data_IF_475919680175
#
_entry.id   IF_475919680175
#
_cell.length_a   1.000
_cell.length_b   1.000
_cell.length_c   1.000
_cell.angle_alpha   90.00
_cell.angle_beta   90.00
_cell.angle_gamma   90.00
#
_symmetry.space_group_name_H-M   'P 1'
#
loop_
_entity.id
_entity.type
_entity.pdbx_description
1 polymer ?
#
# COMPACT_ATOMS: atom_id res chain seq x y z
N UNK A 1 -6.33 7.54 15.72
CA UNK A 1 -6.70 8.57 15.17
C UNK A 1 -6.22 10.34 15.54
N UNK A 2 -5.18 10.96 15.58
CA UNK A 2 -4.38 12.22 15.56
C UNK A 2 -5.68 13.15 15.65
N UNK A 3 -4.64 14.42 15.79
CA UNK A 3 -5.83 15.42 15.87
C UNK A 3 -4.96 16.56 15.12
N UNK A 4 -5.70 17.18 13.86
CA UNK A 4 -5.21 17.95 12.84
C UNK A 4 -5.76 19.43 13.33
N UNK A 5 -5.80 20.69 12.30
CA UNK A 5 -6.43 21.48 12.53
C UNK A 5 -6.63 22.17 11.40
N UNK A 6 -7.87 21.79 10.48
CA UNK A 6 -7.88 22.25 8.70
C UNK A 6 -8.28 23.58 8.98
N UNK A 7 -8.10 24.36 7.72
CA UNK A 7 -7.83 25.80 7.20
C UNK A 7 -9.01 25.68 5.71
N UNK A 8 -9.89 25.71 5.38
CA UNK A 8 -10.47 26.25 4.74
C UNK A 8 -10.43 27.41 3.61
N UNK A 9 -10.57 27.16 2.43
CA UNK A 9 -11.10 28.30 1.81
C UNK A 9 -12.09 28.77 1.59
N UNK A 10 -12.62 29.91 1.82
CA UNK A 10 -13.62 30.70 2.08
C UNK A 10 -14.86 30.65 0.87
N UNK A 11 -14.43 30.47 -0.23
CA UNK A 11 -15.27 30.27 -1.52
C UNK A 11 -15.03 29.17 -1.86
N UNK A 12 -14.23 27.95 -2.26
CA UNK A 12 -14.28 26.65 -2.87
C UNK A 12 -14.68 25.66 -1.76
N UNK A 13 -14.19 25.92 -0.41
CA UNK A 13 -14.39 24.99 0.22
C UNK A 13 -13.20 24.12 0.73
N UNK A 14 -12.24 23.97 -0.33
CA UNK A 14 -10.89 23.19 -0.44
C UNK A 14 -10.11 23.52 1.16
N UNK A 15 -9.54 22.25 1.26
CA UNK A 15 -8.68 22.41 2.14
C UNK A 15 -7.09 23.26 1.49
N UNK A 16 -7.30 24.37 2.37
CA UNK A 16 -6.24 25.41 2.15
C UNK A 16 -4.88 25.22 3.08
N UNK A 17 -5.24 24.37 3.88
CA UNK A 17 -4.05 24.24 4.84
C UNK A 17 -4.10 23.15 6.27
N UNK A 18 -3.82 22.09 6.34
CA UNK A 18 -3.50 21.48 7.41
C UNK A 18 -2.20 21.82 8.38
N UNK A 19 -2.87 21.54 9.69
CA UNK A 19 -1.70 21.79 11.07
C UNK A 19 -1.45 20.57 11.92
N UNK A 20 -1.22 20.04 12.82
CA UNK A 20 -1.26 19.54 13.91
C UNK A 20 -1.86 20.20 14.88
N UNK A 21 -2.37 19.47 15.19
CA UNK A 21 -3.74 20.24 16.40
C UNK A 21 -2.86 20.41 17.85
N UNK A 22 -2.64 21.80 18.32
CA UNK A 22 -2.27 21.96 19.33
C UNK A 22 -2.38 23.11 19.91
N UNK A 23 -2.64 23.22 21.55
CA UNK A 23 -3.33 24.64 22.36
C UNK A 23 -2.65 24.16 23.40
N UNK A 24 -1.43 25.58 23.40
CA UNK A 24 -0.55 25.48 24.40
C UNK A 24 -0.63 25.44 26.04
N UNK A 25 -1.80 26.36 25.59
CA UNK A 25 -2.38 27.20 26.95
C UNK A 25 -3.76 26.73 26.88
N UNK A 26 -4.33 25.46 26.98
CA UNK A 26 -5.72 25.31 27.80
C UNK A 26 -5.61 25.26 29.15
N UNK A 27 -7.11 24.85 29.10
CA UNK A 27 -7.35 24.67 30.56
C UNK A 27 -7.05 23.73 31.41
N UNK A 28 -6.02 23.85 32.16
CA UNK A 28 -5.42 22.12 32.88
C UNK A 28 -4.24 21.88 32.23
N UNK A 29 -3.59 22.53 31.18
CA UNK A 29 -2.08 22.32 30.63
C UNK A 29 -2.53 22.42 29.22
N UNK A 30 -1.08 22.10 28.17
CA UNK A 30 -1.05 22.17 26.79
C UNK A 30 -1.80 21.01 26.37
N UNK A 31 -3.32 20.83 25.66
CA UNK A 31 -4.13 19.92 24.97
C UNK A 31 -3.38 19.75 23.56
N UNK A 32 -3.99 18.68 22.76
CA UNK A 32 -3.53 18.46 21.65
C UNK A 32 -3.09 17.02 20.92
N UNK A 33 -3.03 16.34 20.02
CA UNK A 33 -2.63 14.99 19.14
C UNK A 33 -2.27 14.39 20.33
N UNK A 34 -2.82 13.33 20.92
CA UNK A 34 -2.12 12.41 21.69
C UNK A 34 -0.95 11.38 20.36
N UNK A 35 -0.02 11.12 21.22
CA UNK A 35 1.03 10.34 20.07
C UNK A 35 1.85 9.22 20.86
N UNK A 36 2.68 8.72 20.53
CA UNK A 36 4.23 8.18 21.22
C UNK A 36 4.57 6.78 20.91
N UNK A 37 5.31 6.38 21.12
CA UNK A 37 5.70 4.99 21.19
C UNK A 37 5.48 3.99 21.86
N UNK A 38 5.09 3.04 21.81
CA UNK A 38 4.15 2.11 22.63
C UNK A 38 5.89 1.25 23.42
N UNK A 39 5.61 1.33 24.83
CA UNK A 39 6.60 0.55 26.02
C UNK A 39 5.91 -1.30 26.05
N UNK A 40 5.09 -1.24 25.38
CA UNK A 40 4.49 -2.63 25.31
C UNK A 40 3.87 -3.72 24.60
N UNK A 41 3.88 -2.91 23.18
CA UNK A 41 3.59 -3.34 22.25
C UNK A 41 5.18 -3.14 21.10
N UNK A 42 5.31 -4.06 20.60
CA UNK A 42 6.49 -4.08 19.63
C UNK A 42 5.47 -3.45 17.96
N UNK A 43 7.32 -3.15 17.44
CA UNK A 43 6.59 -2.13 16.16
C UNK A 43 6.12 -3.28 15.12
N UNK A 44 4.76 -3.03 14.97
CA UNK A 44 4.15 -4.26 13.81
C UNK A 44 4.76 -4.02 12.68
N UNK A 45 4.78 -5.34 12.10
CA UNK A 45 5.28 -6.05 10.48
C UNK A 45 5.56 -4.43 9.43
N UNK A 46 3.66 -4.38 9.24
CA UNK A 46 3.24 -3.19 8.61
C UNK A 46 4.35 -1.53 8.93
N UNK A 47 4.17 -1.25 9.84
CA UNK A 47 4.40 -0.35 10.27
C UNK A 47 5.76 -0.42 10.19
N UNK A 48 6.67 -1.33 10.95
CA UNK A 48 8.31 -1.50 10.15
C UNK A 48 9.00 -1.18 9.00
N UNK A 49 8.25 -2.01 8.04
CA UNK A 49 8.38 -2.41 7.00
C UNK A 49 8.78 -1.04 5.88
N UNK A 50 8.22 0.24 6.60
CA UNK A 50 8.03 1.58 5.81
C UNK A 50 9.02 2.26 6.36
N UNK A 51 8.57 3.76 5.88
CA UNK A 51 9.21 4.79 6.04
C UNK A 51 9.41 5.37 7.20
N UNK A 52 7.94 4.94 8.36
CA UNK A 52 7.81 5.00 10.17
C UNK A 52 8.34 4.74 10.62
N UNK A 53 9.43 3.09 10.49
CA UNK A 53 10.81 3.42 11.36
C UNK A 53 11.80 3.62 10.81
N UNK A 54 11.84 4.94 10.59
CA UNK A 54 13.25 6.10 10.78
C UNK A 54 12.81 7.26 12.20
N UNK A 55 11.67 6.89 12.50
CA UNK A 55 11.16 7.61 13.72
C UNK A 55 11.08 6.44 14.60
N UNK A 56 10.59 5.46 14.33
CA UNK A 56 10.42 4.45 15.05
C UNK A 56 11.47 3.48 15.80
N UNK A 57 12.41 2.99 14.86
CA UNK A 57 13.43 2.35 15.04
C UNK A 57 12.97 1.05 15.65
N UNK A 58 12.06 0.32 15.46
CA UNK A 58 12.22 -0.75 16.22
C UNK A 58 11.53 -0.47 17.80
N UNK A 59 11.71 0.65 18.22
CA UNK A 59 11.39 0.78 19.43
C UNK A 59 9.49 -0.02 20.28
N UNK A 60 8.51 0.31 19.46
CA UNK A 60 7.70 0.13 19.54
C UNK A 60 6.03 0.47 18.83
N UNK A 61 5.34 0.38 18.66
CA UNK A 61 3.90 0.41 17.89
C UNK A 61 3.65 1.78 18.02
N UNK A 62 4.42 2.88 17.02
CA UNK A 62 4.12 4.32 17.15
C UNK A 62 2.63 4.63 16.87
N UNK A 63 2.43 5.77 17.70
CA UNK A 63 1.03 6.20 17.30
C UNK A 63 0.63 8.07 17.17
N UNK A 64 0.09 8.08 16.43
CA UNK A 64 -1.26 7.60 15.84
C UNK A 64 -0.75 7.29 14.44
N UNK A 65 -1.93 6.61 14.01
CA UNK A 65 -1.67 5.98 12.91
C UNK A 65 -1.69 6.79 11.32
N UNK A 66 -3.18 7.97 11.84
CA UNK A 66 -3.56 8.76 10.59
C UNK A 66 -4.21 9.96 11.58
N UNK A 67 -4.49 11.39 11.29
CA UNK A 67 -5.45 12.01 11.84
C UNK A 67 -6.76 13.05 10.93
N UNK A 68 -7.47 13.50 12.02
CA UNK A 68 -8.08 13.85 11.37
C UNK A 68 -8.83 15.61 12.04
N UNK A 69 -9.82 16.39 11.61
CA UNK A 69 -10.15 17.80 12.39
C UNK A 69 -10.38 17.17 13.95
N UNK A 70 -9.63 18.26 14.61
CA UNK A 70 -9.35 17.89 16.40
C UNK A 70 -10.02 19.08 17.23
N UNK A 71 -10.53 20.51 16.40
CA UNK A 71 -10.60 21.60 16.83
C UNK A 71 -11.83 22.32 15.94
N UNK A 72 -12.22 22.92 17.14
CA UNK A 72 -13.28 24.14 16.05
C UNK A 72 -14.84 23.57 15.82
N UNK A 73 -15.04 22.33 16.25
CA UNK A 73 -16.24 21.27 15.84
C UNK A 73 -17.29 21.58 16.83
N UNK A 74 -18.35 22.42 16.26
CA UNK A 74 -19.57 22.83 16.56
C UNK A 74 -20.65 21.94 17.12
N UNK A 75 -21.13 21.45 17.96
CA UNK A 75 -22.11 20.07 18.64
C UNK A 75 -23.30 20.91 18.88
N UNK A 76 -24.39 20.12 18.17
CA UNK A 76 -25.69 20.78 19.22
C UNK A 76 -26.10 19.58 19.76
N UNK A 77 -26.59 19.77 21.42
CA UNK A 77 -26.78 19.12 22.31
C UNK A 77 -28.07 19.39 22.94
N UNK A 78 -28.83 18.41 23.63
CA UNK A 78 -29.82 18.43 24.16
C UNK A 78 -29.87 17.43 25.65
N UNK A 79 -30.27 18.37 26.94
CA UNK A 79 -30.26 17.30 28.11
C UNK A 79 -31.66 17.06 28.06
N UNK A 80 -31.88 15.61 28.02
CA UNK A 80 -32.99 15.05 28.29
C UNK A 80 -34.83 15.66 27.32
N UNK A 81 -34.03 15.81 26.09
CA UNK A 81 -35.02 16.64 25.05
C UNK A 81 -35.23 18.25 25.39
N UNK A 82 -34.87 18.73 26.15
CA UNK A 82 -35.25 20.11 26.65
C UNK A 82 -34.18 21.48 25.72
N UNK A 83 -33.96 22.11 26.55
CA UNK A 83 -33.27 23.26 24.99
C UNK A 83 -32.26 22.73 24.21
N UNK A 84 -32.07 23.06 23.02
CA UNK A 84 -30.70 22.41 21.78
C UNK A 84 -29.78 23.78 22.67
N UNK A 85 -28.83 23.08 22.66
CA UNK A 85 -27.31 23.78 23.70
C UNK A 85 -26.38 23.44 22.36
N UNK A 86 -26.10 24.91 21.91
CA UNK A 86 -24.73 24.75 20.65
C UNK A 86 -23.26 25.42 21.93
N UNK A 87 -22.86 24.13 21.67
CA UNK A 87 -21.30 24.36 22.12
C UNK A 87 -20.42 23.65 20.92
N UNK A 88 -18.72 24.23 21.59
CA UNK A 88 -18.01 24.31 20.69
C UNK A 88 -16.60 22.97 21.45
N UNK A 89 -15.91 21.83 20.74
CA UNK A 89 -15.28 21.18 20.77
C UNK A 89 -14.28 21.17 20.07
N UNK A 90 -13.00 20.06 21.01
CA UNK A 90 -11.74 19.84 20.43
C UNK A 90 -11.69 17.88 20.88
N UNK A 91 -10.38 18.44 20.67
CA UNK A 91 -10.13 16.76 20.86
C UNK A 91 -9.70 15.72 19.52
N UNK A 92 -8.91 14.47 20.11
CA UNK A 92 -8.72 13.38 19.01
C UNK A 92 -10.53 12.62 19.26
N UNK A 93 -11.14 12.95 20.02
CA UNK A 93 -12.54 12.58 20.71
C UNK A 93 -13.27 12.94 19.46
N UNK A 94 -13.10 14.46 18.97
CA UNK A 94 -13.37 14.54 17.55
C UNK A 94 -13.19 14.37 16.20
N UNK A 95 -11.64 13.91 16.31
CA UNK A 95 -11.13 13.14 14.99
C UNK A 95 -11.81 11.88 14.93
N UNK A 96 -11.40 10.81 15.94
CA UNK A 96 -11.90 9.38 15.83
C UNK A 96 -13.33 8.97 15.39
N UNK A 97 -14.61 9.89 15.43
CA UNK A 97 -16.12 9.98 14.97
C UNK A 97 -15.99 10.33 13.76
N UNK A 98 -15.16 11.36 13.05
CA UNK A 98 -15.24 11.45 12.02
C UNK A 98 -14.55 11.05 10.80
N UNK A 99 -13.70 9.99 11.29
CA UNK A 99 -12.78 9.09 10.41
C UNK A 99 -13.83 7.88 10.54
N UNK A 100 -14.56 7.60 11.65
CA UNK A 100 -15.69 6.44 11.65
C UNK A 100 -16.19 6.66 10.68
N UNK A 101 -16.69 7.71 10.48
CA UNK A 101 -17.80 8.02 9.73
C UNK A 101 -17.26 7.77 8.00
N UNK A 102 -16.03 8.70 7.60
CA UNK A 102 -15.61 8.54 6.62
C UNK A 102 -15.32 7.15 5.93
N UNK A 103 -14.76 6.35 7.02
CA UNK A 103 -14.45 4.70 6.64
C UNK A 103 -16.09 4.06 6.30
N UNK A 104 -16.86 4.43 7.12
CA UNK A 104 -17.95 3.88 6.79
C UNK A 104 -18.70 4.35 5.42
N UNK A 105 -18.33 5.35 5.18
CA UNK A 105 -18.89 5.81 3.71
C UNK A 105 -18.12 5.63 2.80
N UNK A 106 -17.10 5.38 2.88
CA UNK A 106 -16.01 4.13 1.71
C UNK A 106 -16.53 2.83 1.55
N UNK A 107 -16.90 2.46 2.94
CA UNK A 107 -17.33 0.91 3.15
C UNK A 107 -18.60 1.21 2.12
N UNK A 108 -19.38 2.11 2.07
CA UNK A 108 -20.87 1.76 1.92
C UNK A 108 -20.55 2.04 0.23
N UNK A 109 -19.85 2.85 -0.24
CA UNK A 109 -19.33 2.68 -1.56
C UNK A 109 -18.75 1.60 -2.33
N UNK A 110 -17.84 0.64 -1.13
CA UNK A 110 -17.43 -0.01 -1.95
C UNK A 110 -18.41 -1.62 -1.93
N UNK A 111 -19.50 -1.64 -0.79
CA UNK A 111 -20.73 -2.35 -1.03
C UNK A 111 -21.30 -2.17 -2.21
N UNK A 112 -21.55 -0.74 -2.78
CA UNK A 112 -21.96 -0.56 -4.21
C UNK A 112 -21.44 -1.60 -5.12
N UNK A 113 -20.10 -1.08 -4.92
CA UNK A 113 -19.30 -1.84 -6.03
C UNK A 113 -19.57 -3.49 -5.92
N UNK A 114 -19.54 -4.23 -4.93
CA UNK A 114 -19.75 -5.28 -4.37
C UNK A 114 -18.33 -5.43 -4.36
N UNK A 115 -17.05 -4.87 -3.52
CA UNK A 115 -16.42 -5.15 -2.98
C UNK A 115 -16.23 -5.07 -1.34
N UNK A 116 -15.34 -5.77 -0.93
CA UNK A 116 -15.44 -5.99 0.54
C UNK A 116 -15.46 -4.92 1.54
N UNK A 117 -15.49 -4.71 2.89
CA UNK A 117 -15.51 -3.74 3.76
C UNK A 117 -14.21 -3.61 4.03
N UNK A 118 -13.73 -2.65 3.97
CA UNK A 118 -12.34 -2.30 4.83
C UNK A 118 -11.27 -3.04 6.09
N UNK A 119 -12.28 -3.07 6.78
CA UNK A 119 -12.09 -4.14 7.87
C UNK A 119 -10.83 -3.36 8.88
N UNK A 120 -9.68 -4.27 9.16
CA UNK A 120 -8.90 -3.79 9.70
C UNK A 120 -7.67 -2.88 8.71
N UNK A 121 -7.48 -1.52 8.67
CA UNK A 121 -7.27 -0.76 7.58
C UNK A 121 -5.64 -0.79 8.17
N UNK A 122 -4.79 -0.53 9.01
CA UNK A 122 -3.42 -0.36 9.03
C UNK A 122 -2.41 -0.96 8.49
N UNK A 123 -2.49 -2.25 7.92
CA UNK A 123 -1.40 -2.80 7.04
C UNK A 123 -1.70 -1.90 5.24
N UNK A 124 -3.07 -1.81 5.28
CA UNK A 124 -3.33 -1.42 3.49
C UNK A 124 -2.81 0.47 3.79
N UNK A 125 -3.02 0.96 4.90
CA UNK A 125 -2.70 2.69 5.41
C UNK A 125 -1.44 2.80 4.95
N UNK A 126 -0.64 1.83 6.00
CA UNK A 126 0.85 1.66 5.73
C UNK A 126 1.63 1.27 4.66
N UNK A 127 1.01 0.84 3.50
CA UNK A 127 1.45 -0.12 2.32
C UNK A 127 1.12 1.54 1.36
N UNK A 128 0.03 2.15 1.28
CA UNK A 128 -0.16 2.70 0.44
C UNK A 128 0.48 4.41 0.70
N UNK A 129 0.60 4.51 2.22
CA UNK A 129 1.00 5.94 2.57
C UNK A 129 2.29 6.06 2.21
N UNK A 130 3.00 4.56 2.68
CA UNK A 130 4.45 4.77 2.07
C UNK A 130 4.86 4.81 0.38
N UNK A 131 4.42 4.21 -0.04
CA UNK A 131 4.41 4.08 -1.27
C UNK A 131 4.44 5.65 -1.73
N UNK A 132 3.09 6.65 -1.11
CA UNK A 132 2.78 7.97 -1.50
C UNK A 132 4.37 8.79 -1.34
N UNK A 133 4.95 8.95 -0.42
CA UNK A 133 5.96 9.25 0.13
C UNK A 133 7.29 8.94 -0.28
N UNK A 134 7.40 7.16 -1.23
CA UNK A 134 8.55 6.72 -1.47
C UNK A 134 9.22 7.77 -2.88
N UNK A 135 10.55 8.23 -2.79
CA UNK A 135 10.74 9.02 -3.82
C UNK A 135 11.14 7.84 -5.02
N UNK A 136 10.66 8.75 -6.06
CA UNK A 136 10.99 8.41 -7.31
C UNK A 136 12.17 8.11 -7.75
N UNK A 137 12.44 6.86 -7.83
CA UNK A 137 14.14 5.71 -7.93
C UNK A 137 13.58 5.92 -9.36
N UNK A 138 14.24 6.47 -10.31
CA UNK A 138 14.51 6.03 -11.60
C UNK A 138 16.06 5.16 -11.69
N UNK A 139 14.63 3.80 -12.40
CA UNK A 139 15.82 2.73 -12.59
C UNK A 139 15.93 2.56 -13.99
N UNK A 140 16.61 1.75 -14.77
CA UNK A 140 16.66 1.21 -15.99
C UNK A 140 15.87 0.67 -17.15
N UNK A 141 14.48 0.17 -15.88
CA UNK A 141 13.20 -0.58 -16.22
C UNK A 141 12.24 0.23 -15.66
N UNK A 142 12.02 1.39 -14.90
CA UNK A 142 10.91 2.59 -15.14
C UNK A 142 10.93 4.20 -15.19
N UNK A 143 10.55 4.22 -16.12
CA UNK A 143 10.64 5.26 -16.52
C UNK A 143 9.57 6.47 -16.51
N UNK A 144 9.69 7.36 -15.62
CA UNK A 144 8.42 8.02 -14.93
C UNK A 144 9.20 9.40 -15.63
N UNK A 145 7.91 9.82 -16.47
CA UNK A 145 8.55 11.93 -17.00
C UNK A 145 8.15 12.49 -15.82
N UNK A 146 9.76 12.80 -15.54
CA UNK A 146 9.72 13.84 -14.70
C UNK A 146 9.31 15.68 -15.14
N UNK A 147 7.85 15.66 -14.83
CA UNK A 147 6.96 16.55 -14.93
C UNK A 147 7.10 17.51 -13.74
N UNK A 148 7.94 16.91 -12.89
CA UNK A 148 8.63 18.18 -11.87
C UNK A 148 7.59 18.27 -10.47
N UNK A 149 6.35 17.92 -10.68
CA UNK A 149 5.81 17.89 -8.90
C UNK A 149 5.29 16.62 -8.28
N UNK A 150 5.40 15.43 -9.19
CA UNK A 150 4.92 14.17 -8.60
C UNK A 150 6.38 13.43 -7.67
N UNK A 151 6.09 13.08 -6.60
CA UNK A 151 7.00 12.27 -5.48
C UNK A 151 6.15 10.72 -5.43
N UNK A 152 5.25 10.58 -6.23
CA UNK A 152 4.00 9.21 -5.73
C UNK A 152 4.33 8.66 -7.21
N UNK A 153 3.88 6.91 -7.03
CA UNK A 153 3.68 6.12 -8.02
C UNK A 153 2.63 5.99 -8.63
N UNK A 154 1.69 6.75 -7.12
CA UNK A 154 -0.05 6.44 -7.30
C UNK A 154 0.01 7.59 -8.17
N UNK A 155 -1.18 7.25 -8.90
CA UNK A 155 -2.08 8.14 -9.67
C UNK A 155 -2.84 8.88 -9.14
N UNK A 156 -3.25 8.59 -7.83
CA UNK A 156 -3.99 9.96 -6.64
C UNK A 156 -3.27 9.54 -5.46
N UNK A 157 -3.30 10.20 -4.43
CA UNK A 157 -2.79 10.47 -3.18
C UNK A 157 -3.78 10.14 -2.71
N UNK A 158 -3.73 9.14 -1.67
CA UNK A 158 -4.69 8.70 -0.57
C UNK A 158 -5.45 9.39 0.50
N UNK A 159 -3.83 10.20 0.93
CA UNK A 159 -3.19 10.79 2.42
C UNK A 159 -2.93 12.40 1.89
N UNK A 160 -3.15 13.31 2.62
CA UNK A 160 -3.22 14.61 3.20
C UNK A 160 -1.68 14.39 4.03
N UNK A 161 -0.88 14.78 3.59
CA UNK A 161 0.23 14.84 4.84
C UNK A 161 0.26 15.84 5.35
N UNK A 162 0.27 15.89 6.69
CA UNK A 162 0.23 17.34 7.87
C UNK A 162 1.84 17.50 8.11
N UNK A 163 2.68 18.30 7.15
CA UNK A 163 4.07 18.64 7.47
C UNK A 163 4.44 19.67 8.22
N UNK A 164 3.09 20.10 9.22
CA UNK A 164 3.14 21.37 9.96
C UNK A 164 2.87 21.43 11.21
N UNK A 165 2.96 22.25 12.02
CA UNK A 165 2.77 22.19 13.41
C UNK A 165 3.64 21.05 14.60
N UNK A 166 2.94 20.60 15.64
CA UNK A 166 3.67 19.71 16.69
C UNK A 166 2.37 19.68 17.81
N UNK A 167 2.83 18.29 18.55
CA UNK A 167 1.91 18.55 19.95
C UNK A 167 3.00 18.95 21.04
N UNK A 168 2.67 18.57 21.95
CA UNK A 168 4.04 19.21 23.70
C UNK A 168 5.07 18.44 23.25
N UNK A 169 5.35 17.23 22.42
CA UNK A 169 6.63 16.47 22.37
C UNK A 169 7.03 16.10 21.04
N UNK A 170 6.28 16.02 20.14
CA UNK A 170 6.74 15.72 18.37
C UNK A 170 6.16 16.73 17.82
N UNK A 171 7.39 16.87 16.52
CA UNK A 171 7.02 18.23 15.56
C UNK A 171 6.26 17.25 14.64
N UNK A 172 5.13 17.59 13.63
CA UNK A 172 4.96 17.04 12.50
C UNK A 172 6.28 17.30 11.46
N UNK A 173 6.21 16.85 10.26
CA UNK A 173 7.31 16.31 9.38
C UNK A 173 6.45 15.90 8.05
N UNK A 174 7.61 15.76 7.48
CA UNK A 174 6.88 14.77 5.57
C UNK A 174 7.00 13.43 5.93
N UNK A 175 6.28 12.92 5.89
CA UNK A 175 5.62 11.60 6.02
C UNK A 175 5.53 11.17 7.30
N UNK A 176 5.64 10.04 7.33
CA UNK A 176 5.12 9.59 8.89
C UNK A 176 5.02 10.40 9.71
N UNK A 177 4.81 10.90 10.83
CA UNK A 177 5.79 10.98 12.28
C UNK A 177 4.56 11.29 13.59
N UNK A 178 4.63 11.28 14.65
CA UNK A 178 4.22 11.16 15.82
C UNK A 178 3.47 12.32 16.13
N UNK A 179 2.88 12.97 15.59
CA UNK A 179 1.79 13.76 16.15
C UNK A 179 0.65 13.15 14.88
N UNK A 180 0.88 13.64 13.64
CA UNK A 180 -0.59 12.95 12.65
C UNK A 180 -0.33 11.55 12.03
N UNK A 181 0.96 10.61 12.07
CA UNK A 181 0.64 9.81 11.82
C UNK A 181 1.28 9.85 10.03
N UNK A 182 0.52 9.63 8.96
CA UNK A 182 -0.03 9.68 7.73
C UNK A 182 -0.31 10.53 6.99
N UNK A 183 -1.07 11.26 7.82
CA UNK A 183 -1.95 12.56 7.83
C UNK A 183 -3.62 12.51 7.49
N UNK A 184 -4.29 13.03 7.00
CA UNK A 184 -5.43 12.82 6.84
C UNK A 184 -6.06 12.22 5.98
N UNK A 185 -7.16 10.72 5.98
CA UNK A 185 -7.88 10.68 4.43
C UNK A 185 -8.39 11.29 3.66
N UNK A 186 -7.66 11.26 2.24
CA UNK A 186 -8.48 11.96 0.50
C UNK A 186 -9.57 11.03 0.40
N UNK A 187 -10.91 10.69 1.60
CA UNK A 187 -11.64 10.11 1.42
C UNK A 187 -12.10 9.45 -0.35
N UNK A 188 -12.50 10.31 -1.11
CA UNK A 188 -12.33 9.71 -2.72
C UNK A 188 -11.31 9.45 -3.61
N UNK A 189 -9.99 9.54 -2.96
CA UNK A 189 -9.10 8.64 -3.55
C UNK A 189 -8.25 7.49 -2.96
N UNK A 190 -8.61 7.65 -1.96
CA UNK A 190 -8.29 6.32 -1.38
C UNK A 190 -9.59 5.27 -1.92
N UNK A 191 -10.77 5.43 -1.64
CA UNK A 191 -11.80 4.94 -2.38
C UNK A 191 -11.54 4.44 -3.87
N UNK A 192 -11.45 5.38 -4.93
CA UNK A 192 -11.14 4.99 -6.08
C UNK A 192 -9.82 4.35 -5.83
N UNK A 193 -8.48 4.39 -5.16
CA UNK A 193 -7.53 3.23 -5.52
C UNK A 193 -8.29 1.87 -5.18
N UNK A 194 -9.10 2.05 -3.98
CA UNK A 194 -9.46 0.67 -3.28
C UNK A 194 -10.51 -0.35 -4.83
N UNK A 195 -11.39 0.65 -5.00
CA UNK A 195 -11.99 -0.01 -6.44
C UNK A 195 -11.50 -0.43 -7.53
N UNK A 196 -10.12 0.22 -7.79
CA UNK A 196 -9.11 0.06 -8.65
C UNK A 196 -8.22 -1.28 -8.52
N UNK A 197 -8.30 -1.63 -7.05
CA UNK A 197 -7.79 -3.00 -6.96
C UNK A 197 -8.91 -4.09 -6.70
N UNK A 198 -8.84 -4.75 -7.34
CA UNK A 198 -9.65 -6.06 -7.28
C UNK A 198 -9.68 -6.90 -6.08
N UNK A 199 -10.41 -6.53 -5.09
CA UNK A 199 -9.65 -7.23 -3.63
C UNK A 199 -11.15 -8.57 -3.25
N UNK A 200 -11.96 -8.74 -4.61
CA UNK A 200 -13.22 -9.79 -4.46
C UNK A 200 -12.77 -11.26 -4.18
N UNK A 201 -12.70 -12.06 -3.32
CA UNK A 201 -12.34 -13.15 -3.02
C UNK A 201 -11.15 -13.60 -3.01
N UNK A 202 -10.47 -12.11 -2.04
CA UNK A 202 -8.96 -11.62 -1.61
C UNK A 202 -9.80 -11.20 -0.05
N UNK A 203 -9.97 -12.67 0.82
CA UNK A 203 -10.09 -12.53 2.27
C UNK A 203 -9.51 -12.18 2.79
N UNK A 204 -7.77 -12.51 2.52
CA UNK A 204 -6.35 -12.07 3.08
C UNK A 204 -6.03 -10.39 2.95
N UNK A 205 -6.08 -10.51 1.29
CA UNK A 205 -5.18 -8.58 0.81
C UNK A 205 -5.38 -8.09 1.91
N UNK A 206 -6.31 -7.71 2.35
CA UNK A 206 -6.28 -6.64 3.47
C UNK A 206 -5.80 -7.03 4.46
N UNK A 207 -5.62 -8.63 5.19
CA UNK A 207 -4.65 -9.05 6.55
C UNK A 207 -3.15 -8.89 5.76
N UNK A 208 -2.36 -8.11 6.19
CA UNK A 208 -0.80 -8.12 5.56
C UNK A 208 -0.20 -9.27 5.74
N UNK A 209 -0.55 -10.17 4.76
CA UNK A 209 0.25 -11.39 4.37
C UNK A 209 1.54 -11.52 3.70
N UNK A 210 2.61 -11.56 4.06
CA UNK A 210 4.34 -11.33 3.16
C UNK A 210 3.86 -13.01 2.24
N UNK A 211 3.69 -12.48 0.75
CA UNK A 211 3.60 -13.88 0.22
C UNK A 211 5.15 -14.33 0.14
N UNK A 212 5.73 -15.08 0.98
CA UNK A 212 7.03 -15.75 1.37
C UNK A 212 6.82 -17.14 0.33
N UNK A 213 7.54 -17.10 -0.19
CA UNK A 213 7.02 -18.73 -1.47
C UNK A 213 8.69 -19.82 -0.37
N UNK A 214 8.11 -19.78 0.20
CA UNK A 214 9.37 -21.10 0.89
C UNK A 214 8.81 -22.08 0.36
N UNK A 215 9.81 -22.51 -0.75
CA UNK A 215 9.96 -24.26 -1.55
C UNK A 215 10.60 -24.98 -0.76
N UNK A 216 10.25 -25.66 0.36
CA UNK A 216 11.11 -26.58 1.36
C UNK A 216 11.70 -27.63 0.35
N UNK A 217 10.63 -28.25 -0.27
CA UNK A 217 11.30 -29.51 -1.14
C UNK A 217 10.34 -29.53 -2.75
N UNK A 218 10.80 -29.07 -3.58
CA UNK A 218 11.32 -29.34 -4.85
C UNK A 218 11.56 -30.54 -5.65
N UNK A 219 10.51 -31.47 -5.44
CA UNK A 219 11.41 -33.35 -6.58
C UNK A 219 10.50 -32.99 -7.37
N UNK A 220 11.99 -32.26 -8.80
CA UNK A 220 11.16 -32.46 -10.48
C UNK A 220 11.74 -34.01 -10.96
N UNK A 221 11.19 -34.47 -11.54
CA UNK A 221 11.21 -35.48 -12.90
C UNK A 221 11.38 -35.19 -14.09
N UNK A 222 12.22 -35.11 -14.90
CA UNK A 222 12.09 -35.04 -16.14
C UNK A 222 12.20 -35.89 -16.99
N UNK A 223 11.42 -36.02 -18.23
CA UNK A 223 11.45 -37.03 -19.35
C UNK A 223 11.84 -36.97 -20.52
N UNK A 224 12.72 -37.73 -21.31
CA UNK A 224 13.27 -37.78 -22.96
C UNK A 224 11.43 -37.86 -23.74
N UNK A 225 11.76 -36.63 -24.55
CA UNK A 225 10.31 -36.64 -25.27
C UNK A 225 10.99 -37.25 -26.65
N UNK A 226 10.50 -38.46 -27.13
CA UNK A 226 11.01 -39.14 -28.22
C UNK A 226 10.27 -38.09 -29.84
N UNK A 227 10.69 -38.00 -30.41
CA UNK A 227 9.18 -36.95 -31.67
C UNK A 227 9.03 -38.02 -32.37
N UNK A 228 9.45 -39.40 -33.08
CA UNK A 228 9.76 -40.24 -33.77
C UNK A 228 8.40 -41.29 -33.55
N UNK A 229 8.15 -41.24 -31.66
CA UNK A 229 7.58 -41.93 -31.39
C UNK A 229 6.61 -41.66 -30.25
N UNK A 230 6.48 -40.48 -30.31
CA UNK A 230 5.70 -39.12 -29.94
C UNK A 230 5.03 -39.44 -28.69
N UNK A 231 6.37 -40.26 -27.44
CA UNK A 231 6.21 -40.71 -26.46
C UNK A 231 7.05 -39.92 -25.58
N UNK A 232 6.88 -40.21 -24.14
CA UNK A 232 8.04 -39.70 -23.73
C UNK A 232 8.94 -41.14 -22.88
N UNK A 233 9.87 -40.89 -22.26
CA UNK A 233 10.94 -42.08 -22.27
C UNK A 233 11.04 -42.20 -20.78
N UNK A 234 11.84 -43.35 -20.10
CA UNK A 234 12.66 -43.06 -18.81
C UNK A 234 13.13 -41.90 -18.24
N UNK A 235 13.27 -41.82 -17.29
CA UNK A 235 13.50 -40.29 -16.20
C UNK A 235 14.95 -39.94 -17.14
N UNK A 236 14.79 -38.64 -17.36
CA UNK A 236 16.25 -37.53 -17.94
C UNK A 236 17.35 -37.50 -16.75
N UNK A 237 18.11 -38.04 -16.85
CA UNK A 237 19.21 -37.83 -15.87
C UNK A 237 20.15 -37.11 -16.02
N UNK A 238 19.97 -36.27 -17.69
CA UNK A 238 21.15 -35.27 -17.75
C UNK A 238 20.75 -33.77 -17.57
N UNK A 239 19.53 -33.01 -17.52
CA UNK A 239 18.92 -31.93 -17.21
C UNK A 239 18.01 -32.21 -16.19
N UNK A 240 18.77 -31.04 -14.77
CA UNK A 240 18.55 -31.34 -13.50
C UNK A 240 16.94 -31.00 -13.30
N UNK A 241 16.61 -29.91 -13.38
CA UNK A 241 15.32 -28.88 -13.79
C UNK A 241 15.15 -27.54 -14.20
N UNK A 242 14.21 -26.66 -14.21
CA UNK A 242 13.67 -25.46 -15.33
C UNK A 242 12.08 -25.21 -14.07
N UNK A 243 12.13 -23.88 -13.58
CA UNK A 243 11.04 -23.69 -13.07
C UNK A 243 11.37 -22.08 -13.94
N UNK A 244 10.13 -21.83 -14.75
CA UNK A 244 9.57 -20.43 -15.38
C UNK A 244 8.90 -20.50 -14.57
N UNK A 245 9.18 -18.81 -14.18
CA UNK A 245 8.09 -17.58 -13.73
C UNK A 245 7.73 -17.03 -14.44
N UNK A 246 6.36 -16.78 -14.97
CA UNK A 246 5.29 -15.84 -15.81
C UNK A 246 4.68 -14.88 -14.62
N UNK A 247 4.93 -13.54 -15.49
CA UNK A 247 4.20 -12.32 -14.81
C UNK A 247 3.44 -11.54 -15.70
N UNK A 248 1.98 -11.72 -15.64
CA UNK A 248 1.65 -10.51 -16.75
C UNK A 248 0.84 -9.23 -16.11
N UNK A 249 1.11 -8.42 -16.73
CA UNK A 249 1.17 -7.11 -16.10
C UNK A 249 0.21 -6.55 -17.36
N UNK A 250 -1.55 -6.22 -16.84
CA UNK A 250 -1.93 -5.48 -17.09
C UNK A 250 -2.39 -4.22 -17.28
N UNK A 251 -3.39 -3.44 -18.15
CA UNK A 251 -3.75 -2.03 -17.95
C UNK A 251 -4.96 -2.11 -17.15
N UNK A 252 -5.23 -1.07 -16.60
CA UNK A 252 -6.52 -0.74 -16.10
C UNK A 252 -7.97 -1.53 -16.06
N UNK A 253 -7.79 -2.20 -17.67
CA UNK A 253 -9.12 -2.42 -18.42
C UNK A 253 -9.18 -4.07 -17.99
N UNK A 254 -7.95 -4.43 -17.56
CA UNK A 254 -7.42 -6.19 -17.92
C UNK A 254 -6.93 -6.68 -18.92
N UNK A 255 -6.18 -5.78 -20.26
CA UNK A 255 -5.62 -6.29 -21.12
C UNK A 255 -3.99 -6.14 -21.14
N UNK A 256 -3.62 -7.56 -21.42
CA UNK A 256 -2.25 -7.96 -21.36
C UNK A 256 -1.34 -6.82 -21.86
N UNK A 257 -0.34 -6.02 -21.19
CA UNK A 257 0.49 -5.44 -21.80
C UNK A 257 1.48 -5.96 -22.00
N UNK A 258 2.38 -6.87 -20.67
CA UNK A 258 3.79 -7.17 -20.67
C UNK A 258 3.59 -8.74 -20.27
N UNK A 259 4.23 -9.62 -21.56
CA UNK A 259 4.57 -10.95 -20.09
C UNK A 259 6.35 -10.54 -20.22
N UNK A 260 6.56 -10.93 -18.67
CA UNK A 260 7.20 -11.10 -17.92
C UNK A 260 7.63 -12.45 -17.54
N UNK A 261 8.82 -12.87 -18.37
CA UNK A 261 9.31 -14.39 -17.80
C UNK A 261 10.65 -14.22 -17.43
N UNK A 262 10.91 -15.53 -16.34
CA UNK A 262 12.06 -15.76 -15.91
C UNK A 262 12.25 -17.59 -16.58
N UNK A 263 13.61 -17.57 -16.24
CA UNK A 263 13.50 -19.63 -16.44
C UNK A 263 15.04 -19.26 -15.46
N UNK A 264 14.67 -20.10 -14.30
CA UNK A 264 15.88 -20.70 -13.58
C UNK A 264 16.40 -22.08 -13.69
N UNK A 265 17.19 -22.20 -14.10
CA UNK A 265 18.56 -23.22 -15.06
C UNK A 265 18.72 -23.99 -13.30
N UNK A 266 18.45 -25.22 -13.27
CA UNK A 266 19.32 -25.66 -11.98
C UNK A 266 19.58 -26.84 -12.64
N UNK A 267 21.32 -26.69 -12.69
CA UNK A 267 22.39 -27.72 -13.03
C UNK A 267 22.98 -27.92 -12.00
N UNK A 268 23.11 -29.33 -11.85
CA UNK A 268 23.63 -30.20 -10.97
C UNK A 268 25.17 -31.32 -11.95
N UNK A 269 26.30 -31.08 -10.75
CA UNK A 269 26.88 -31.86 -11.58
C UNK A 269 27.89 -32.54 -10.12
N UNK A 270 28.50 -33.51 -10.55
CA UNK A 270 29.03 -34.25 -9.58
C UNK A 270 30.53 -33.56 -9.25
N UNK A 271 31.10 -32.96 -10.33
CA UNK A 271 32.12 -32.04 -10.10
C UNK A 271 32.08 -30.60 -9.12
N UNK A 272 31.05 -30.11 -9.62
CA UNK A 272 30.76 -28.52 -8.65
C UNK A 272 29.45 -28.38 -7.92
N UNK A 273 28.65 -29.42 -7.87
CA UNK A 273 28.03 -29.56 -7.04
C UNK A 273 26.52 -28.73 -7.52
N UNK A 274 25.28 -28.34 -6.74
CA UNK A 274 24.35 -27.36 -7.62
C UNK A 274 24.60 -26.18 -7.90
N UNK A 275 24.36 -25.72 -9.28
CA UNK A 275 24.29 -24.53 -9.79
C UNK A 275 23.27 -23.96 -10.31
N UNK A 276 22.82 -22.72 -10.02
CA UNK A 276 21.60 -22.17 -10.01
C UNK A 276 22.06 -20.98 -11.39
N UNK A 277 21.28 -20.88 -12.26
CA UNK A 277 21.53 -19.82 -13.38
C UNK A 277 20.29 -19.22 -13.68
N UNK A 278 20.06 -18.55 -13.98
CA UNK A 278 18.71 -17.16 -14.45
C UNK A 278 19.05 -16.57 -15.42
N UNK A 279 17.69 -16.65 -16.47
CA UNK A 279 18.04 -15.83 -17.72
C UNK A 279 17.95 -14.77 -17.76
N UNK A 280 17.88 -14.07 -16.37
CA UNK A 280 17.43 -12.41 -16.18
C UNK A 280 15.92 -12.36 -16.59
N UNK A 281 15.32 -11.37 -16.20
CA UNK A 281 13.50 -10.97 -16.47
C UNK A 281 13.66 -10.31 -17.92
N UNK A 282 13.17 -11.09 -18.57
CA UNK A 282 12.59 -11.06 -20.16
C UNK A 282 11.27 -10.59 -20.25
N UNK A 283 11.08 -9.12 -20.75
CA UNK A 283 9.92 -8.35 -21.05
C UNK A 283 9.57 -8.56 -22.42
N UNK A 284 8.76 -9.49 -22.49
CA UNK A 284 8.08 -9.27 -24.04
C UNK A 284 6.58 -8.37 -23.89
N UNK A 285 6.58 -7.52 -24.99
CA UNK A 285 5.13 -6.79 -25.03
C UNK A 285 4.34 -7.76 -25.90
N UNK A 286 2.97 -7.65 -25.00
CA UNK A 286 1.71 -8.55 -25.70
C UNK A 286 1.89 -7.70 -27.04
N UNK A 287 2.04 -8.57 -28.34
CA UNK A 287 1.51 -7.65 -29.87
C UNK A 287 0.43 -8.15 -29.65
N UNK A 288 -0.58 -6.88 -29.60
CA UNK A 288 -1.44 -6.60 -30.13
C UNK A 288 -1.54 -5.91 -31.40
N UNK A 289 -0.86 -5.54 -31.98
CA UNK A 289 -0.70 -4.53 -32.68
C UNK A 289 -0.57 -4.90 -34.23
N UNK A 290 -1.02 -6.41 -34.48
CA UNK A 290 -1.27 -7.00 -35.68
C UNK A 290 -2.02 -8.58 -35.64
N UNK A 291 -3.39 -8.44 -35.44
CA UNK A 291 -4.41 -9.32 -35.32
C UNK A 291 -4.70 -10.73 -36.17
N UNK A 292 -3.23 -10.98 -37.21
CA UNK A 292 -3.95 -11.66 -37.82
C UNK A 292 -2.33 -12.72 -38.38
N UNK A 293 -1.11 -12.34 -37.62
CA UNK A 293 -0.15 -13.02 -37.70
C UNK A 293 -0.37 -14.46 -37.09
N UNK A 294 -0.11 -15.56 -37.61
CA UNK A 294 0.05 -17.07 -36.93
C UNK A 294 0.88 -16.73 -35.87
N UNK A 295 1.08 -17.33 -34.68
CA UNK A 295 1.98 -17.37 -33.82
C UNK A 295 2.98 -18.36 -33.93
N UNK A 296 3.96 -18.02 -34.01
CA UNK A 296 5.16 -18.60 -34.23
C UNK A 296 5.59 -19.31 -33.00
N UNK A 297 5.67 -20.93 -32.55
CA UNK A 297 6.24 -21.30 -31.75
C UNK A 297 7.69 -21.15 -31.27
N UNK A 298 8.17 -20.04 -31.12
CA UNK A 298 9.70 -19.41 -31.06
C UNK A 298 10.63 -20.53 -30.26
N UNK A 299 10.67 -22.06 -31.09
CA UNK A 299 11.94 -22.63 -30.61
C UNK A 299 13.24 -21.88 -30.02
N UNK A 300 13.54 -21.59 -29.26
CA UNK A 300 15.31 -21.66 -28.83
C UNK A 300 16.07 -22.01 -29.47
N UNK A 301 17.06 -21.38 -29.50
CA UNK A 301 18.30 -22.81 -30.32
C UNK A 301 19.14 -23.11 -29.34
N UNK A 302 19.19 -24.52 -29.59
CA UNK A 302 20.38 -25.13 -28.81
C UNK A 302 20.63 -24.74 -27.58
#
# INVERSE_FOLDING_TARGET
VGGDTLTLNSTSLLIQNETAWYQSAASGGPDGSTSGISKVFSEPIWQKNTEANKILNGQGRGVPDISAIANNTIVYQTQNGGSMQRLSYGGTSVASPVEAGIVAEMDAVLNHYKQQNLGYLNPIIYKIANEEVSPLTFTGTTGYLQTGVYNSTLPLTAFYDVKYGRNHVYNASFGYDLVTGWGSIDAYNLTMYLLSVNYSGKDFALRGVENTLNLSGLKVTSYLYNTTTKSYSTVNKYFNASIQQNMFVADALGAPIYWIQNVIYINGSSQTGWVMNYTGWVIFPFYGLYPYDTVYQYDYPL
#
